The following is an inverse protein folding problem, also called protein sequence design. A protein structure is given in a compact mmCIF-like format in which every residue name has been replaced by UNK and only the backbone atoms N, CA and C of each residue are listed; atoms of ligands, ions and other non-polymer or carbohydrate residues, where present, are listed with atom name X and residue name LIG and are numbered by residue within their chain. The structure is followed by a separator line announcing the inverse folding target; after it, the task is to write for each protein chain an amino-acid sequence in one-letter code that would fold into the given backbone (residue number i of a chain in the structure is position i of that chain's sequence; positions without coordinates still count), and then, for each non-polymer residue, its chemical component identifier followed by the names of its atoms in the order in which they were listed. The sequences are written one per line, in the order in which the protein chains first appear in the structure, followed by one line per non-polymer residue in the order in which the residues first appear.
data_IF_578282440266
#
_entry.id   IF_578282440266
#
_cell.length_a   1.000
_cell.length_b   1.000
_cell.length_c   1.000
_cell.angle_alpha   90.00
_cell.angle_beta   90.00
_cell.angle_gamma   90.00
#
_symmetry.space_group_name_H-M   'P 1'
#
loop_
_entity.id
_entity.type
_entity.pdbx_description
1 polymer ?
#
# COMPACT_ATOMS: atom_id res chain seq x y z
N UNK A 1 -8.06 13.99 3.17
CA UNK A 1 -9.15 12.64 2.74
C UNK A 1 -8.11 11.84 1.70
N UNK A 2 -8.75 10.69 1.81
CA UNK A 2 -7.48 9.40 1.46
C UNK A 2 -8.22 9.50 -0.02
N UNK A 3 -6.34 8.93 -0.86
CA UNK A 3 -6.59 8.60 -2.07
C UNK A 3 -7.50 8.08 -2.62
N UNK A 4 -8.39 8.70 -3.50
CA UNK A 4 -9.41 7.87 -4.79
C UNK A 4 -9.20 7.30 -5.76
N UNK A 5 -8.97 6.81 -6.10
CA UNK A 5 -8.88 5.66 -7.86
C UNK A 5 -9.48 6.74 -8.72
N UNK A 6 -10.70 7.68 -8.82
CA UNK A 6 -11.30 8.44 -9.29
C UNK A 6 -10.27 9.87 -9.78
N UNK A 7 -9.62 9.82 -8.66
CA UNK A 7 -9.22 11.02 -8.64
C UNK A 7 -7.92 11.36 -9.83
N UNK A 8 -7.71 12.50 -10.74
CA UNK A 8 -7.10 12.69 -11.78
C UNK A 8 -5.22 12.31 -10.74
N UNK A 9 -4.56 11.47 -12.25
CA UNK A 9 -3.23 11.11 -11.58
C UNK A 9 -2.34 11.53 -12.50
N UNK A 10 -2.18 12.99 -13.40
CA UNK A 10 -1.52 13.51 -13.95
C UNK A 10 -0.33 14.07 -13.65
N UNK A 11 -0.03 14.15 -12.38
CA UNK A 11 1.17 14.83 -11.78
C UNK A 11 1.79 14.29 -10.35
N UNK A 12 2.60 13.05 -11.52
CA UNK A 12 3.41 12.29 -10.75
C UNK A 12 4.78 12.53 -10.24
N UNK A 13 5.11 12.99 -9.06
CA UNK A 13 6.16 13.37 -8.10
C UNK A 13 7.17 12.32 -8.04
N UNK A 14 7.49 11.56 -9.13
CA UNK A 14 8.72 10.31 -8.41
C UNK A 14 8.64 9.79 -10.05
N UNK A 15 9.76 9.12 -10.87
CA UNK A 15 9.75 8.28 -12.11
C UNK A 15 9.18 7.02 -11.55
N UNK A 16 9.34 6.23 -10.58
CA UNK A 16 8.71 5.51 -10.08
C UNK A 16 6.96 5.56 -10.41
N UNK A 17 5.88 6.53 -9.95
CA UNK A 17 5.09 7.10 -9.91
C UNK A 17 4.73 7.04 -11.35
N UNK A 18 5.75 7.64 -12.24
CA UNK A 18 5.48 8.08 -13.46
C UNK A 18 5.59 6.44 -14.29
N UNK A 19 6.16 5.34 -13.97
CA UNK A 19 6.01 4.02 -14.40
C UNK A 19 4.91 3.74 -14.20
N UNK A 20 4.31 3.46 -13.40
CA UNK A 20 3.25 2.92 -12.65
C UNK A 20 2.06 3.53 -13.60
N UNK A 21 1.97 4.61 -13.51
CA UNK A 21 0.76 5.28 -14.11
C UNK A 21 0.65 4.62 -15.47
N UNK A 22 2.24 4.94 -16.06
CA UNK A 22 2.15 4.45 -17.72
C UNK A 22 1.66 2.99 -17.93
N UNK A 23 1.94 1.92 -16.49
CA UNK A 23 1.27 0.85 -16.63
C UNK A 23 -0.03 0.99 -16.91
N UNK A 24 -0.72 2.12 -16.45
CA UNK A 24 -2.24 1.72 -16.07
C UNK A 24 -3.37 2.16 -17.42
N UNK A 25 -2.40 2.94 -18.49
CA UNK A 25 -2.32 3.60 -19.78
C UNK A 25 -2.03 2.40 -20.73
N UNK A 26 -0.89 1.91 -20.67
CA UNK A 26 -0.77 0.70 -21.56
C UNK A 26 -1.51 -0.60 -21.17
N UNK A 27 -2.15 -0.65 -19.80
CA UNK A 27 -3.22 -2.09 -19.67
C UNK A 27 -4.69 -1.58 -20.32
N UNK A 28 -5.36 0.15 -20.29
CA UNK A 28 -6.13 0.38 -20.90
C UNK A 28 -6.10 0.21 -22.26
N UNK A 29 -5.41 0.77 -23.23
CA UNK A 29 -5.32 0.51 -24.82
C UNK A 29 -5.45 -0.81 -25.15
N UNK A 30 -4.82 -2.35 -24.10
CA UNK A 30 -4.71 -3.49 -24.89
C UNK A 30 -6.06 -3.66 -24.67
N UNK A 31 -6.89 -3.49 -23.11
CA UNK A 31 -8.18 -3.77 -22.97
C UNK A 31 -9.24 -3.26 -24.20
N UNK A 32 -8.97 -1.75 -24.60
CA UNK A 32 -9.75 -1.11 -25.70
C UNK A 32 -9.39 -1.77 -26.76
N UNK A 33 -8.18 -2.45 -27.80
CA UNK A 33 -8.16 -2.54 -28.66
C UNK A 33 -8.38 -4.21 -28.92
N UNK A 34 -8.01 -5.05 -27.86
CA UNK A 34 -7.84 -6.02 -27.86
C UNK A 34 -8.96 -7.16 -26.45
N UNK A 35 -10.15 -6.28 -26.45
CA UNK A 35 -10.61 -7.25 -25.41
C UNK A 35 -10.39 -7.56 -24.32
N UNK A 36 -8.55 -7.54 -24.07
CA UNK A 36 -8.26 -8.42 -22.64
C UNK A 36 -8.87 -7.59 -21.38
N UNK A 37 -9.38 -8.80 -20.37
CA UNK A 37 -9.93 -7.94 -19.34
C UNK A 37 -8.67 -7.44 -18.14
N UNK A 38 -8.51 -6.39 -18.09
CA UNK A 38 -7.47 -5.85 -17.04
C UNK A 38 -7.68 -5.43 -15.66
N UNK A 39 -7.45 -5.74 -14.97
CA UNK A 39 -7.37 -5.17 -13.38
C UNK A 39 -6.26 -4.93 -12.98
N UNK A 40 -5.91 -2.99 -12.84
CA UNK A 40 -5.31 -2.50 -12.04
C UNK A 40 -5.32 -2.47 -10.09
N UNK A 41 -4.27 -2.92 -9.64
CA UNK A 41 -4.60 -2.54 -7.95
C UNK A 41 -3.39 -1.79 -7.49
N UNK A 42 -3.76 -0.63 -7.17
CA UNK A 42 -3.15 0.21 -6.48
C UNK A 42 -2.85 0.23 -4.99
N UNK A 43 -1.23 -0.22 -4.84
CA UNK A 43 -0.99 -0.76 -3.28
C UNK A 43 -0.71 0.35 -2.79
N UNK A 44 -1.02 0.10 -1.58
CA UNK A 44 -0.49 1.35 -0.69
C UNK A 44 0.84 0.66 -0.02
N UNK A 45 1.25 0.73 1.48
CA UNK A 45 2.16 0.15 2.00
C UNK A 45 2.37 -0.84 2.49
N UNK A 46 2.76 -2.18 2.00
CA UNK A 46 2.41 -3.56 2.00
C UNK A 46 3.51 -3.99 3.29
N UNK A 47 3.27 -4.47 3.87
CA UNK A 47 4.32 -4.92 5.49
C UNK A 47 3.77 -6.61 5.93
N UNK A 48 4.89 -7.38 6.38
CA UNK A 48 4.62 -8.88 6.91
C UNK A 48 5.85 -9.05 6.90
N UNK A 49 5.54 -10.70 7.71
CA UNK A 49 6.55 -12.11 7.07
C UNK A 49 7.10 -11.99 4.91
N UNK A 50 8.67 -12.41 5.40
CA UNK A 50 9.18 -12.36 3.86
C UNK A 50 9.04 -10.98 3.07
N UNK A 51 9.07 -10.35 4.05
CA UNK A 51 8.84 -8.62 3.16
C UNK A 51 9.95 -8.41 2.70
N UNK A 52 10.29 -7.37 1.86
CA UNK A 52 11.51 -6.58 1.43
C UNK A 52 12.53 -5.73 2.39
N UNK A 53 13.44 -6.11 2.67
CA UNK A 53 14.82 -5.54 3.50
C UNK A 53 14.40 -4.40 3.42
N UNK A 54 14.33 -3.33 2.34
CA UNK A 54 14.34 -1.97 1.82
C UNK A 54 13.57 -1.51 2.36
N UNK A 55 12.15 -1.82 3.13
CA UNK A 55 11.32 -1.21 3.64
C UNK A 55 11.50 -0.75 5.32
N UNK A 56 10.30 0.15 5.79
CA UNK A 56 10.59 0.45 6.91
C UNK A 56 10.51 -0.31 8.10
N UNK A 57 9.75 -1.33 8.08
CA UNK A 57 9.35 -2.20 9.17
C UNK A 57 10.54 -3.07 9.22
N UNK A 58 10.91 -3.43 7.91
CA UNK A 58 12.23 -4.47 8.11
C UNK A 58 13.50 -3.73 8.49
N UNK A 59 13.69 -2.66 8.08
CA UNK A 59 14.88 -1.34 8.27
C UNK A 59 14.76 -1.24 9.82
N UNK A 60 13.86 -1.05 10.31
CA UNK A 60 13.75 -0.50 11.69
C UNK A 60 13.92 -2.24 12.90
N UNK A 61 13.26 -2.93 12.28
CA UNK A 61 13.48 -4.15 13.13
C UNK A 61 15.22 -4.58 13.04
N UNK A 62 15.53 -4.56 11.94
CA UNK A 62 17.31 -5.00 11.64
C UNK A 62 17.92 -3.91 12.36
N UNK A 63 17.92 -2.19 12.40
CA UNK A 63 18.52 -1.34 12.95
C UNK A 63 18.55 -1.64 14.47
N UNK A 64 17.63 -1.79 15.24
CA UNK A 64 16.81 -1.83 16.87
C UNK A 64 17.80 -3.55 16.92
N UNK A 65 17.72 -4.50 16.40
CA UNK A 65 18.31 -5.42 17.25
C UNK A 65 19.51 -5.39 16.92
N UNK A 66 20.18 -4.68 15.90
CA UNK A 66 21.91 -4.13 15.66
C UNK A 66 22.04 -3.19 16.51
N UNK A 67 21.23 -2.33 17.50
CA UNK A 67 21.53 -1.60 18.09
C UNK A 67 22.14 -0.33 17.46
N UNK A 68 21.83 -0.14 16.17
CA UNK A 68 21.94 0.78 15.10
C UNK A 68 21.13 2.39 15.21
N UNK A 69 20.81 3.49 14.92
CA UNK A 69 19.95 4.61 14.98
C UNK A 69 18.74 4.29 13.89
N UNK A 70 17.93 4.76 13.92
CA UNK A 70 16.67 4.43 12.90
C UNK A 70 16.63 6.31 12.72
N UNK A 71 16.42 6.61 11.48
CA UNK A 71 15.75 7.79 10.98
C UNK A 71 14.55 7.73 10.99
N UNK A 72 14.00 8.82 11.44
CA UNK A 72 12.82 9.47 11.60
C UNK A 72 12.27 10.16 10.90
N UNK A 73 11.71 10.27 9.91
CA UNK A 73 10.99 11.61 9.20
C UNK A 73 10.47 12.53 9.60
N UNK A 74 9.90 13.75 8.83
CA UNK A 74 8.91 14.76 10.06
C UNK A 74 8.73 14.22 11.29
N UNK A 75 10.29 14.62 11.86
CA UNK A 75 10.18 14.75 13.56
C UNK A 75 9.02 13.63 14.04
N UNK A 76 8.92 12.48 13.34
CA UNK A 76 7.62 11.34 13.80
C UNK A 76 6.21 11.56 13.89
N UNK A 77 6.23 12.96 13.50
CA UNK A 77 4.91 12.86 12.61
C UNK A 77 4.20 12.35 11.28
N UNK A 78 4.48 11.40 11.16
CA UNK A 78 4.06 10.56 9.64
C UNK A 78 2.80 9.16 10.09
N UNK A 79 1.83 9.65 9.30
CA UNK A 79 1.01 8.53 8.87
C UNK A 79 0.66 8.21 7.81
N UNK A 80 0.72 6.63 8.03
CA UNK A 80 1.24 5.55 6.80
C UNK A 80 -0.04 4.50 7.06
N UNK A 81 -0.87 4.67 5.74
CA UNK A 81 -1.65 3.38 5.63
C UNK A 81 -0.90 1.77 5.18
N UNK A 82 -0.70 1.01 6.19
CA UNK A 82 -0.09 0.08 6.52
C UNK A 82 -1.29 -1.25 6.23
N UNK A 83 -0.79 -2.30 4.98
CA UNK A 83 -1.88 -3.40 4.83
C UNK A 83 -1.16 -4.66 5.13
N UNK A 84 -1.41 -5.71 5.81
CA UNK A 84 -0.55 -6.87 6.11
C UNK A 84 -0.47 -7.73 5.04
N UNK A 85 0.31 -8.27 4.75
CA UNK A 85 0.68 -9.49 3.85
C UNK A 85 -0.41 -10.48 3.34
N UNK A 86 -1.03 -10.59 4.23
CA UNK A 86 -2.54 -11.92 4.49
C UNK A 86 -3.40 -11.15 3.24
N UNK A 87 -4.12 -9.72 4.22
CA UNK A 87 -4.97 -9.03 3.37
C UNK A 87 -4.81 -8.80 2.59
N UNK A 88 -3.60 -8.35 1.95
CA UNK A 88 -2.86 -7.83 0.63
C UNK A 88 -3.26 -9.56 -0.03
N UNK A 89 -3.31 -10.57 -0.18
CA UNK A 89 -3.01 -11.66 -0.57
C UNK A 89 -4.57 -12.05 -0.90
N UNK A 90 -5.83 -12.08 0.18
CA UNK A 90 -6.91 -12.14 0.23
C UNK A 90 -7.28 -11.52 -0.40
N UNK A 91 -7.57 -10.11 -0.55
CA UNK A 91 -7.72 -8.99 -1.13
C UNK A 91 -7.48 -9.79 -3.09
N UNK A 92 -6.15 -9.80 -2.92
CA UNK A 92 -5.77 -10.62 -4.90
C UNK A 92 -6.55 -11.43 -5.30
N UNK A 93 -7.30 -12.88 -4.25
CA UNK A 93 -7.38 -14.00 -4.59
C UNK A 93 -9.04 -13.53 -5.14
N UNK A 94 -9.77 -12.83 -4.17
CA UNK A 94 -11.15 -12.47 -4.69
C UNK A 94 -11.30 -11.28 -5.93
N UNK A 95 -10.18 -10.52 -6.44
CA UNK A 95 -10.22 -10.22 -7.30
C UNK A 95 -10.32 -11.06 -8.79
N UNK A 96 -9.09 -12.48 -8.29
CA UNK A 96 -9.11 -12.77 -9.25
C UNK A 96 -10.77 -13.88 -10.00
N UNK A 97 -11.63 -13.61 -8.89
CA UNK A 97 -12.74 -14.82 -9.49
C UNK A 97 -13.89 -13.91 -10.24
N UNK A 98 -13.18 -12.40 -10.85
CA UNK A 98 -14.32 -11.68 -10.80
C UNK A 98 -13.75 -10.79 -12.34
N UNK A 99 -13.54 -10.81 -13.24
CA UNK A 99 -12.80 -10.10 -14.33
C UNK A 99 -14.12 -8.83 -14.71
N UNK A 100 -12.88 -7.65 -15.13
CA UNK A 100 -14.11 -6.80 -15.40
C UNK A 100 -14.42 -6.86 -16.79
N UNK A 101 -16.01 -6.08 -17.04
CA UNK A 101 -16.64 -6.67 -18.08
C UNK A 101 -16.88 -4.76 -19.12
N UNK A 102 -16.88 -5.36 -20.05
CA UNK A 102 -17.28 -3.94 -20.64
C UNK A 102 -18.97 -2.97 -20.40
N UNK A 103 -18.88 -1.88 -20.16
CA UNK A 103 -19.39 -0.90 -19.69
C UNK A 103 -19.73 -0.28 -20.95
N UNK A 104 -21.33 0.15 -20.63
CA UNK A 104 -22.20 1.13 -21.30
C UNK A 104 -21.81 2.25 -20.36
N UNK A 105 -21.06 2.66 -20.63
CA UNK A 105 -20.80 3.95 -20.05
C UNK A 105 -21.32 5.53 -20.92
N UNK A 106 -22.05 6.37 -20.01
CA UNK A 106 -22.68 7.39 -20.66
C UNK A 106 -22.30 8.83 -20.08
N UNK A 107 -22.17 9.86 -21.04
CA UNK A 107 -22.22 11.25 -21.53
C UNK A 107 -20.56 11.76 -20.25
N UNK A 108 -20.79 11.46 -19.45
CA UNK A 108 -19.20 12.02 -18.31
C UNK A 108 -18.71 10.93 -17.70
N UNK A 109 -18.79 9.80 -17.87
CA UNK A 109 -17.79 8.64 -17.39
C UNK A 109 -16.07 8.68 -17.82
N UNK A 110 -16.37 9.06 -19.19
CA UNK A 110 -15.23 9.46 -19.90
C UNK A 110 -13.83 10.23 -18.98
N UNK A 111 -14.02 10.61 -17.96
CA UNK A 111 -13.44 11.45 -17.47
C UNK A 111 -12.57 10.48 -16.16
N UNK A 112 -13.15 9.37 -15.74
CA UNK A 112 -12.73 8.54 -14.55
C UNK A 112 -11.63 8.01 -14.70
N UNK A 113 -10.22 8.13 -14.56
CA UNK A 113 -9.42 7.36 -14.81
C UNK A 113 -9.43 5.53 -14.22
N UNK A 114 -10.30 5.07 -13.48
CA UNK A 114 -10.74 4.05 -12.93
C UNK A 114 -11.43 3.09 -13.38
N UNK A 115 -11.87 4.01 -14.40
CA UNK A 115 -13.33 2.81 -15.39
C UNK A 115 -12.59 3.07 -16.84
N UNK A 116 -13.70 2.37 -17.70
CA UNK A 116 -13.59 2.39 -18.82
C UNK A 116 -14.82 1.89 -19.59
N UNK A 117 -15.22 1.67 -21.10
CA UNK A 117 -15.97 1.58 -22.01
C UNK A 117 -15.67 -0.12 -22.11
N UNK A 118 -13.97 -0.57 -22.08
CA UNK A 118 -13.48 -1.44 -22.27
C UNK A 118 -13.16 -2.20 -21.13
N UNK A 119 -12.89 -3.84 -20.70
CA UNK A 119 -13.09 -4.53 -19.50
C UNK A 119 -11.98 -4.14 -18.81
N UNK A 120 -11.82 -2.86 -18.35
CA UNK A 120 -10.92 -2.22 -17.53
C UNK A 120 -11.24 -1.73 -16.12
N UNK A 121 -10.69 -1.61 -15.20
CA UNK A 121 -10.56 -1.40 -13.45
C UNK A 121 -9.89 -1.19 -13.27
N UNK A 122 -9.77 -0.25 -11.94
CA UNK A 122 -8.66 0.17 -10.82
C UNK A 122 -9.39 -0.13 -9.58
N UNK A 123 -8.42 -0.56 -8.61
CA UNK A 123 -8.76 -0.43 -6.94
C UNK A 123 -7.17 0.16 -6.60
N UNK A 124 -8.06 0.72 -5.49
CA UNK A 124 -7.10 0.72 -4.39
C UNK A 124 -7.15 -0.56 -3.74
N UNK A 125 -5.90 -0.97 -3.10
CA UNK A 125 -5.90 -1.99 -1.89
C UNK A 125 -4.80 -1.22 -0.90
N UNK A 126 -5.63 -1.08 0.13
CA UNK A 126 -5.28 -0.70 1.32
C UNK A 126 -5.80 -0.80 2.56
N UNK A 127 -5.42 -0.21 3.85
CA UNK A 127 -6.21 -0.55 5.06
C UNK A 127 -7.11 0.30 5.13
N UNK A 128 -7.15 2.04 4.32
CA UNK A 128 -7.87 3.03 4.82
C UNK A 128 -7.45 3.63 6.16
N UNK A 129 -7.29 3.17 7.16
CA UNK A 129 -6.90 3.70 8.82
C UNK A 129 -5.37 3.70 8.20
N UNK A 130 -5.09 4.93 8.62
CA UNK A 130 -3.49 5.35 8.16
C UNK A 130 -2.76 5.23 10.08
N UNK A 131 -1.95 4.64 10.45
CA UNK A 131 -0.90 4.42 11.44
C UNK A 131 -0.21 5.78 11.88
N UNK A 132 0.25 5.91 12.66
CA UNK A 132 1.60 6.86 13.36
C UNK A 132 2.51 6.39 13.22
N UNK A 133 3.75 6.44 12.66
CA UNK A 133 5.10 5.96 12.56
C UNK A 133 5.36 5.38 14.25
N UNK A 134 5.14 7.08 15.14
CA UNK A 134 5.75 6.43 16.47
C UNK A 134 4.89 4.97 17.04
N UNK A 135 3.73 4.88 16.76
CA UNK A 135 2.89 3.75 17.30
C UNK A 135 3.58 2.40 16.45
N UNK A 136 3.81 2.52 15.25
CA UNK A 136 4.25 1.33 14.48
C UNK A 136 6.11 1.07 14.98
N UNK A 137 6.53 2.35 15.49
CA UNK A 137 8.06 2.00 16.17
C UNK A 137 8.31 1.11 17.50
N UNK A 138 7.26 1.87 18.29
CA UNK A 138 6.43 1.53 19.58
C UNK A 138 6.43 0.02 19.69
N UNK A 139 5.69 -0.58 18.83
CA UNK A 139 5.10 -2.02 18.54
C UNK A 139 6.62 -2.64 18.15
N UNK A 140 7.21 -2.41 16.67
CA UNK A 140 8.25 -3.31 16.79
C UNK A 140 9.35 -3.25 18.28
N UNK A 141 9.90 -1.62 19.02
CA UNK A 141 10.39 -2.02 20.38
C UNK A 141 9.68 -3.07 21.49
N UNK A 142 8.23 -3.48 21.32
CA UNK A 142 7.88 -3.93 22.29
C UNK A 142 8.48 -5.52 21.90
N UNK A 143 7.53 -5.98 20.75
CA UNK A 143 7.80 -7.13 20.28
C UNK A 143 9.62 -7.37 19.98
N UNK A 144 9.99 -6.97 19.63
CA UNK A 144 11.61 -7.19 19.49
C UNK A 144 12.60 -7.18 21.03
N UNK A 145 11.75 -6.54 22.15
CA UNK A 145 12.42 -6.41 23.41
C UNK A 145 13.77 -5.58 23.64
N UNK A 146 13.79 -4.29 22.71
CA UNK A 146 14.45 -3.58 22.29
C UNK A 146 14.49 -2.08 22.12
N UNK A 147 14.83 -1.35 22.41
CA UNK A 147 14.38 -0.01 22.47
C UNK A 147 15.44 0.47 21.03
N UNK A 148 14.37 1.49 19.99
CA UNK A 148 14.80 2.15 18.81
C UNK A 148 15.99 3.27 19.57
N UNK A 149 17.30 3.50 19.21
CA UNK A 149 17.68 4.72 18.76
C UNK A 149 17.40 5.25 17.41
N UNK A 150 16.58 6.37 18.02
CA UNK A 150 15.96 7.81 16.99
C UNK A 150 16.74 8.85 16.63
N UNK A 151 16.79 8.80 15.20
CA UNK A 151 17.18 10.11 14.36
C UNK A 151 16.38 11.12 13.95
N UNK A 152 16.18 12.00 14.42
CA UNK A 152 14.72 12.72 13.92
C UNK A 152 15.33 13.34 13.01
N UNK A 153 14.80 13.49 11.76
CA UNK A 153 15.12 14.38 10.44
C UNK A 153 13.96 15.04 9.76
N UNK A 154 14.32 15.89 9.37
CA UNK A 154 13.34 17.23 8.31
C UNK A 154 12.81 16.22 7.37
N UNK A 155 11.42 16.44 6.72
CA UNK A 155 10.43 16.05 5.99
C UNK A 155 11.64 15.69 4.26
N UNK A 156 11.80 14.39 3.95
CA UNK A 156 12.24 14.08 2.40
C UNK A 156 11.31 15.09 1.46
N UNK A 157 11.87 15.22 0.26
CA UNK A 157 11.51 16.03 -0.88
C UNK A 157 10.64 14.58 -1.78
N UNK A 158 9.15 15.03 -1.49
CA UNK A 158 8.45 14.10 -2.40
C UNK A 158 7.97 13.53 -1.30
N UNK A 159 8.11 13.54 -0.05
CA UNK A 159 7.11 12.40 0.71
C UNK A 159 5.71 13.34 0.72
N UNK A 160 4.67 12.49 1.40
CA UNK A 160 3.46 13.27 1.99
C UNK A 160 3.64 12.79 3.50
N UNK A 161 2.64 13.38 4.28
CA UNK A 161 2.59 13.58 5.83
C UNK A 161 1.78 12.43 6.15
N UNK A 162 0.46 11.89 5.19
CA UNK A 162 -0.35 11.02 5.53
C UNK A 162 -0.54 10.49 4.01
N UNK A 163 -0.25 9.17 4.12
CA UNK A 163 -0.95 8.44 2.75
C UNK A 163 -2.18 7.55 3.74
N UNK A 164 -3.58 7.88 2.89
CA UNK A 164 -4.35 6.95 3.57
C UNK A 164 -5.79 5.98 1.68
N UNK A 165 -5.42 5.05 1.85
CA UNK A 165 -6.51 4.64 0.73
C UNK A 165 -8.12 4.56 1.07
N UNK A 166 -8.67 5.01 -0.49
CA UNK A 166 -9.98 4.88 -0.12
C UNK A 166 -10.55 3.41 -0.98
N UNK A 167 -10.92 2.41 -0.55
CA UNK A 167 -11.21 0.77 -0.75
C UNK A 167 -12.35 1.34 -0.98
N UNK A 168 -13.14 1.97 -1.23
CA UNK A 168 -14.76 1.58 -1.14
C UNK A 168 -15.00 1.11 -2.67
N UNK A 169 -14.68 1.25 -3.50
CA UNK A 169 -14.74 0.73 -4.94
C UNK A 169 -14.36 -1.52 -4.26
N UNK A 170 -13.36 -1.49 -4.64
CA UNK A 170 -12.92 -2.84 -3.79
C UNK A 170 -13.61 -3.65 -2.43
N UNK A 171 -14.09 -2.70 -1.12
CA UNK A 171 -15.43 -2.95 -0.67
C UNK A 171 -16.79 -3.41 -1.22
N UNK A 172 -17.52 -2.71 -2.13
CA UNK A 172 -18.58 -3.01 -2.99
C UNK A 172 -18.37 -4.03 -3.81
N UNK A 173 -17.73 -3.99 -4.67
CA UNK A 173 -17.71 -5.01 -5.70
C UNK A 173 -17.10 -6.84 -5.37
N UNK A 174 -16.60 -6.69 -4.09
CA UNK A 174 -15.75 -7.87 -3.45
C UNK A 174 -16.25 -7.93 -1.94
N UNK A 175 -16.61 -7.10 -1.61
CA UNK A 175 -17.11 -7.27 0.22
C UNK A 175 -15.39 -7.33 0.78
N UNK A 176 -14.47 -7.18 0.44
CA UNK A 176 -13.27 -6.75 1.08
C UNK A 176 -12.75 -5.78 2.03
N UNK A 177 -12.12 -6.23 3.20
CA UNK A 177 -11.50 -4.99 3.82
C UNK A 177 -10.69 -5.98 4.46
N UNK A 178 -9.60 -5.05 4.81
CA UNK A 178 -8.18 -5.54 5.76
C UNK A 178 -8.90 -5.83 6.74
N UNK A 179 -8.35 -6.70 7.41
CA UNK A 179 -8.59 -7.59 9.30
C UNK A 179 -7.41 -7.61 10.11
N UNK A 180 -6.29 -7.24 9.55
CA UNK A 180 -5.00 -7.43 10.58
C UNK A 180 -5.01 -6.46 11.02
N UNK A 181 -4.94 -6.18 12.53
CA UNK A 181 -4.51 -5.44 13.07
C UNK A 181 -3.13 -4.72 13.16
N UNK A 182 -2.74 -3.68 13.20
CA UNK A 182 -0.69 -3.04 13.22
C UNK A 182 -0.03 -4.05 13.87
N UNK A 183 -0.76 -4.17 15.54
CA UNK A 183 0.11 -4.92 16.57
C UNK A 183 0.27 -6.26 16.21
N UNK A 184 -0.77 -6.87 15.85
CA UNK A 184 -1.20 -8.32 15.10
C UNK A 184 0.13 -8.51 13.88
N UNK A 185 -0.03 -8.07 12.92
CA UNK A 185 0.43 -8.22 11.99
C UNK A 185 2.54 -7.96 11.95
N UNK A 186 2.55 -6.51 13.02
CA UNK A 186 4.17 -6.46 13.16
C UNK A 186 4.37 -7.99 14.55
N UNK A 187 3.70 -8.28 15.37
CA UNK A 187 4.31 -9.25 15.67
C UNK A 187 4.21 -10.55 15.29
N UNK A 188 3.68 -10.48 14.33
CA UNK A 188 3.91 -11.72 13.22
C UNK A 188 5.05 -11.45 12.35
N UNK A 189 5.28 -10.25 11.94
CA UNK A 189 6.46 -9.85 11.40
C UNK A 189 7.93 -10.52 12.33
N UNK A 190 7.91 -9.73 13.60
CA UNK A 190 8.82 -10.16 14.63
C UNK A 190 9.16 -11.26 14.58
N UNK A 191 8.41 -12.12 14.74
CA UNK A 191 8.51 -13.85 15.35
C UNK A 191 9.07 -14.26 13.94
N UNK A 192 8.19 -13.76 12.93
CA UNK A 192 8.93 -14.50 11.90
C UNK A 192 10.46 -14.13 12.05
N UNK A 193 10.89 -12.77 11.91
CA UNK A 193 12.34 -12.08 11.83
C UNK A 193 13.14 -12.67 12.53
N UNK A 194 12.62 -12.95 14.05
CA UNK A 194 14.04 -13.69 14.68
C UNK A 194 14.13 -14.99 14.61
N UNK A 195 12.80 -15.62 13.92
CA UNK A 195 13.37 -17.34 13.57
C UNK A 195 13.66 -17.06 12.16
N UNK A 196 13.80 -16.83 11.11
CA UNK A 196 14.75 -16.64 9.81
C UNK A 196 15.39 -16.03 10.24
N UNK A 197 16.50 -15.44 10.99
CA UNK A 197 17.59 -14.68 11.38
C UNK A 197 18.20 -15.56 12.24
N UNK A 198 17.34 -16.69 13.03
CA UNK A 198 18.44 -17.24 14.01
C UNK A 198 18.78 -16.43 15.38
N UNK A 199 17.95 -15.29 15.47
CA UNK A 199 18.19 -14.49 16.86
C UNK A 199 17.44 -14.59 18.11
#
# INVERSE_FOLDING_TARGET
QPFSVHHGVNHPISLYAATKRANELMAHTYSHLYGIPTTGLRFFTVYGPWGRPDMAYYKFAKAILEEKPIEVYNNGDMYRDFTYIDDIIDGIMLIRKKHPKQRNLKNNDFLDPAVSTAPFTIYNIGNSHPEKLSDFISILEQKLGKKAQKQYLPMQPGDVNSTSADISDLEKDFGWHPRTYLEEGLGQFCSWFLKYYNI
#
